data_IF_730359120402
#
_entry.id   IF_730359120402
#
_cell.length_a   1.000
_cell.length_b   1.000
_cell.length_c   1.000
_cell.angle_alpha   90.00
_cell.angle_beta   90.00
_cell.angle_gamma   90.00
#
_symmetry.space_group_name_H-M   'P 1'
#
loop_
_entity.id
_entity.type
_entity.pdbx_description
1 polymer ?
#
# COMPACT_ATOMS: atom_id res chain seq x y z
N UNK A 1 -1.14 -0.04 -1.44
CA UNK A 1 -2.42 -0.39 -0.90
C UNK A 1 -1.91 -1.01 0.28
N UNK A 2 -2.50 -0.81 1.93
CA UNK A 2 -2.49 -1.38 3.36
C UNK A 2 -3.56 -1.98 3.27
N UNK A 3 -3.86 -3.44 2.87
CA UNK A 3 -4.83 -4.46 2.52
C UNK A 3 -5.03 -5.31 4.09
N UNK A 4 -6.25 -4.63 4.60
CA UNK A 4 -6.07 -5.79 6.34
C UNK A 4 -7.12 -6.98 5.79
N UNK A 5 -6.78 -7.76 6.74
CA UNK A 5 -7.68 -8.49 6.93
C UNK A 5 -8.22 -9.16 8.72
N UNK A 6 -9.26 -9.48 8.76
CA UNK A 6 -9.18 -10.39 10.44
C UNK A 6 -8.25 -11.35 10.66
N UNK A 7 -7.71 -11.81 11.65
CA UNK A 7 -6.66 -12.95 11.61
C UNK A 7 -7.59 -14.15 12.06
N UNK A 8 -7.56 -15.17 11.05
CA UNK A 8 -8.17 -16.21 11.47
C UNK A 8 -8.31 -17.12 12.74
N UNK A 9 -6.82 -16.72 13.30
CA UNK A 9 -6.67 -17.42 15.00
C UNK A 9 -7.25 -16.16 15.92
N UNK A 10 -7.64 -15.42 15.76
CA UNK A 10 -8.10 -14.14 16.53
C UNK A 10 -6.94 -12.97 17.16
N UNK A 11 -5.88 -13.35 16.54
CA UNK A 11 -4.96 -12.13 17.19
C UNK A 11 -5.45 -10.94 16.23
N UNK A 12 -3.72 -9.81 16.10
CA UNK A 12 -3.87 -8.89 15.92
C UNK A 12 -4.45 -8.61 14.53
N UNK A 13 -5.35 -7.76 13.44
CA UNK A 13 -5.37 -7.55 12.19
C UNK A 13 -4.09 -7.80 11.33
N UNK A 14 -4.21 -8.68 10.46
CA UNK A 14 -3.17 -8.76 9.39
C UNK A 14 -3.63 -7.81 8.00
N UNK A 15 -1.89 -7.57 7.66
CA UNK A 15 -1.84 -6.59 6.62
C UNK A 15 -1.09 -7.35 5.33
N UNK A 16 -1.71 -7.24 3.81
CA UNK A 16 -0.99 -8.30 2.78
C UNK A 16 0.35 -7.52 2.55
N UNK A 17 1.21 -8.57 2.34
CA UNK A 17 2.79 -8.28 2.08
C UNK A 17 2.96 -8.63 1.06
N UNK A 18 4.20 -8.26 0.19
CA UNK A 18 4.73 -8.45 -1.21
C UNK A 18 6.11 -8.95 -1.16
N UNK A 19 6.38 -10.14 -1.03
CA UNK A 19 8.34 -10.07 -1.48
C UNK A 19 8.59 -10.31 -2.91
N UNK A 20 9.46 -8.25 -3.31
CA UNK A 20 9.44 -8.35 -4.51
C UNK A 20 10.47 -9.45 -5.20
N UNK A 21 10.71 -9.54 -6.55
CA UNK A 21 11.61 -10.23 -6.95
C UNK A 21 12.92 -9.53 -6.90
N UNK A 22 14.36 -10.30 -6.60
CA UNK A 22 15.41 -9.63 -6.12
C UNK A 22 16.03 -9.30 -7.40
N UNK A 23 15.98 -9.20 -8.79
CA UNK A 23 15.88 -9.09 -9.96
C UNK A 23 15.89 -7.24 -9.97
N UNK A 24 15.04 -6.97 -9.23
CA UNK A 24 14.08 -5.75 -9.55
C UNK A 24 15.39 -4.72 -9.37
N UNK A 25 15.35 -3.30 -9.99
CA UNK A 25 16.38 -2.56 -10.42
C UNK A 25 16.29 -1.50 -8.63
N UNK A 26 14.97 -1.14 -8.05
CA UNK A 26 14.56 -0.81 -7.02
C UNK A 26 14.07 -1.45 -5.72
N UNK A 27 14.16 -1.52 -4.63
CA UNK A 27 13.97 -2.44 -4.10
C UNK A 27 13.52 -3.60 -4.05
N UNK A 28 14.57 -3.94 -5.11
CA UNK A 28 14.29 -5.73 -5.20
C UNK A 28 15.02 -6.52 -4.13
N UNK A 29 14.15 -7.43 -3.87
CA UNK A 29 14.49 -8.58 -2.41
C UNK A 29 13.48 -7.64 -1.21
N UNK A 30 12.75 -6.71 -1.26
CA UNK A 30 12.48 -6.49 0.06
C UNK A 30 10.53 -6.78 -0.14
N UNK A 31 10.07 -6.50 0.88
CA UNK A 31 8.95 -6.99 1.28
C UNK A 31 8.19 -5.36 1.39
N UNK A 32 7.05 -4.97 0.65
CA UNK A 32 6.70 -3.74 0.62
C UNK A 32 4.85 -4.14 0.41
N UNK A 33 4.17 -3.11 0.81
CA UNK A 33 2.98 -2.88 0.41
C UNK A 33 2.65 -3.54 -1.09
N UNK A 34 1.89 -4.06 -1.25
CA UNK A 34 1.15 -3.98 -3.12
C UNK A 34 0.43 -2.70 -3.57
N UNK A 35 1.31 -2.70 -4.95
CA UNK A 35 0.77 -1.26 -5.56
C UNK A 35 1.93 -1.33 -6.55
N UNK A 36 1.88 0.11 -7.34
CA UNK A 36 2.51 0.88 -8.26
C UNK A 36 2.20 1.97 -8.81
N UNK A 37 2.62 2.19 -10.24
CA UNK A 37 2.59 4.09 -10.69
C UNK A 37 1.00 4.29 -10.93
N UNK A 38 0.84 5.48 -10.90
CA UNK A 38 -0.44 5.78 -11.48
C UNK A 38 -0.39 5.88 -12.93
N UNK A 39 -1.19 5.57 -13.82
CA UNK A 39 -0.97 5.18 -15.28
C UNK A 39 -1.85 6.77 -15.66
N UNK A 40 -1.69 7.22 -17.27
CA UNK A 40 -2.77 7.98 -17.53
C UNK A 40 -4.03 7.49 -17.46
N UNK A 41 -4.54 5.98 -18.17
CA UNK A 41 -5.68 6.22 -17.64
C UNK A 41 -6.61 5.94 -16.42
N UNK A 42 -6.05 5.96 -15.35
CA UNK A 42 -6.39 6.05 -13.83
C UNK A 42 -6.85 7.32 -13.66
N UNK A 43 -5.73 8.70 -14.24
CA UNK A 43 -6.62 10.07 -13.71
C UNK A 43 -7.74 10.55 -15.18
N UNK A 44 -7.63 9.52 -16.36
CA UNK A 44 -9.03 9.93 -17.39
C UNK A 44 -10.63 8.95 -16.37
N UNK A 45 -10.21 7.67 -15.29
CA UNK A 45 -11.41 7.48 -15.08
C UNK A 45 -11.50 8.58 -13.66
N UNK A 46 -10.27 8.80 -13.12
CA UNK A 46 -10.74 9.90 -11.74
C UNK A 46 -11.26 11.13 -12.64
N UNK A 47 -10.98 11.46 -13.56
CA UNK A 47 -11.81 12.62 -14.04
C UNK A 47 -13.15 12.62 -14.75
N UNK A 48 -13.40 11.33 -15.16
CA UNK A 48 -14.72 10.68 -15.30
C UNK A 48 -15.87 10.85 -13.75
N UNK A 49 -15.38 10.35 -13.41
CA UNK A 49 -15.88 9.85 -11.57
C UNK A 49 -16.19 11.20 -10.69
N UNK A 50 -14.97 12.01 -10.77
CA UNK A 50 -15.27 13.40 -10.29
C UNK A 50 -15.89 14.02 -9.92
N UNK A 51 -16.70 14.33 -8.65
CA UNK A 51 -17.84 15.27 -8.38
C UNK A 51 -16.91 17.15 -8.44
N UNK A 52 -18.06 17.78 -8.31
CA UNK A 52 -17.26 19.48 -8.03
C UNK A 52 -16.09 19.46 -7.17
N UNK A 53 -15.42 20.13 -7.21
CA UNK A 53 -14.31 19.80 -6.08
C UNK A 53 -13.09 18.69 -5.99
N UNK A 54 -13.33 17.86 -6.67
CA UNK A 54 -12.28 16.85 -6.51
C UNK A 54 -11.34 16.91 -6.54
N UNK A 55 -10.18 16.79 -5.62
CA UNK A 55 -8.67 16.93 -5.91
C UNK A 55 -8.30 15.02 -7.00
N UNK A 56 -8.64 15.67 -8.17
CA UNK A 56 -8.08 14.58 -9.46
C UNK A 56 -6.70 13.71 -8.94
N UNK A 57 -5.77 14.47 -8.61
CA UNK A 57 -4.43 13.71 -8.00
C UNK A 57 -4.14 12.67 -7.08
N UNK A 58 -5.25 12.70 -5.71
CA UNK A 58 -5.53 11.88 -5.07
C UNK A 58 -6.63 10.84 -5.77
N UNK A 59 -8.03 11.24 -6.33
CA UNK A 59 -8.33 10.45 -6.75
C UNK A 59 -7.98 9.43 -7.83
N UNK A 60 -7.27 9.84 -8.79
CA UNK A 60 -6.27 9.27 -9.54
C UNK A 60 -5.36 8.10 -8.72
N UNK A 61 -4.79 8.43 -7.77
CA UNK A 61 -3.99 8.00 -6.30
C UNK A 61 -4.68 6.36 -5.88
N UNK A 62 -5.90 6.61 -5.94
CA UNK A 62 -6.61 6.21 -5.50
C UNK A 62 -7.56 4.36 -6.18
N UNK A 63 -7.67 4.99 -7.82
CA UNK A 63 -8.20 4.56 -8.58
C UNK A 63 -6.73 3.49 -9.19
N UNK A 64 -5.82 4.30 -9.33
CA UNK A 64 -4.22 2.82 -9.23
C UNK A 64 -4.54 2.51 -8.21
N UNK A 65 -4.34 2.77 -7.20
CA UNK A 65 -4.35 1.58 -5.60
C UNK A 65 -5.18 0.69 -5.88
N UNK A 66 -6.89 0.97 -6.41
CA UNK A 66 -7.65 -0.53 -6.50
C UNK A 66 -7.24 -1.28 -7.90
N UNK A 67 -6.58 -0.63 -9.28
CA UNK A 67 -6.38 -1.39 -10.19
C UNK A 67 -5.19 -2.07 -9.63
N UNK A 68 -4.00 -2.14 -9.00
CA UNK A 68 -2.85 -2.44 -8.73
C UNK A 68 -3.18 -3.57 -7.94
N UNK A 69 -4.38 -3.38 -7.41
CA UNK A 69 -4.47 -4.41 -6.22
C UNK A 69 -5.21 -5.41 -6.75
N UNK A 70 -5.94 -4.75 -7.57
CA UNK A 70 -6.76 -6.41 -8.50
C UNK A 70 -5.74 -7.28 -9.39
N UNK A 71 -4.73 -6.25 -9.69
CA UNK A 71 -3.66 -6.64 -10.73
C UNK A 71 -2.83 -7.91 -10.43
N UNK A 72 -2.21 -6.71 -8.72
CA UNK A 72 -0.88 -7.80 -8.56
C UNK A 72 -1.75 -9.58 -7.41
N UNK A 73 -3.11 -8.75 -6.66
CA UNK A 73 -3.57 -9.55 -5.72
C UNK A 73 -4.40 -10.57 -6.28
N UNK A 74 -5.40 -10.18 -7.19
CA UNK A 74 -6.58 -10.53 -7.38
C UNK A 74 -7.88 -10.52 -6.62
N UNK A 75 -7.42 -9.51 -5.45
CA UNK A 75 -8.44 -8.64 -4.23
C UNK A 75 -9.28 -7.57 -5.16
N UNK A 76 -10.24 -7.79 -4.37
CA UNK A 76 -11.50 -6.73 -5.44
C UNK A 76 -11.11 -5.63 -4.23
N UNK A 77 -11.14 -4.39 -4.19
CA UNK A 77 -11.67 -3.75 -3.02
C UNK A 77 -12.23 -1.92 -3.95
N UNK A 78 -12.66 -1.61 -2.83
CA UNK A 78 -13.13 0.09 -3.58
C UNK A 78 -14.16 -0.12 -4.63
N UNK A 79 -15.10 -1.32 -4.51
CA UNK A 79 -15.72 -1.53 -5.56
C UNK A 79 -16.89 -2.35 -5.31
N UNK A 80 -18.18 -1.46 -5.95
CA UNK A 80 -19.78 -2.30 -5.48
C UNK A 80 -20.10 -3.23 -6.85
N UNK A 81 -20.34 -3.91 -6.63
CA UNK A 81 -21.18 -4.93 -7.46
C UNK A 81 -21.07 -6.41 -6.78
N UNK A 82 -21.23 -7.57 -7.79
CA UNK A 82 -21.15 -8.78 -7.90
C UNK A 82 -19.84 -9.19 -7.44
N UNK A 83 -19.12 -9.83 -6.46
CA UNK A 83 -17.88 -10.16 -6.26
C UNK A 83 -17.71 -11.60 -5.86
N UNK A 84 -16.78 -12.64 -6.21
CA UNK A 84 -17.04 -13.42 -5.67
C UNK A 84 -15.37 -14.06 -6.02
N UNK A 85 -15.17 -15.04 -5.60
CA UNK A 85 -13.08 -15.22 -6.09
C UNK A 85 -13.30 -15.89 -7.43
N UNK A 86 -14.03 -15.92 -8.42
CA UNK A 86 -14.20 -17.11 -9.35
C UNK A 86 -14.40 -15.29 -10.69
N UNK A 87 -15.41 -14.19 -10.11
CA UNK A 87 -15.38 -13.28 -11.06
C UNK A 87 -13.89 -12.61 -10.63
N UNK A 88 -13.63 -12.40 -9.69
CA UNK A 88 -12.46 -12.02 -9.28
C UNK A 88 -10.98 -12.09 -10.15
N UNK A 89 -11.03 -13.74 -10.39
CA UNK A 89 -10.06 -14.01 -11.47
C UNK A 89 -10.01 -13.99 -12.72
N UNK A 90 -11.35 -13.84 -13.16
CA UNK A 90 -11.97 -13.51 -14.53
C UNK A 90 -11.29 -12.39 -14.32
N UNK A 91 -12.32 -11.16 -13.69
CA UNK A 91 -11.39 -9.58 -13.64
C UNK A 91 -10.31 -9.59 -13.87
N UNK A 92 -9.59 -9.80 -13.07
CA UNK A 92 -7.96 -9.37 -12.93
C UNK A 92 -7.69 -10.34 -14.34
N UNK A 93 -7.55 -11.66 -15.04
CA UNK A 93 -7.40 -11.83 -16.28
C UNK A 93 -7.55 -10.48 -17.23
N UNK A 94 -8.87 -10.48 -16.97
CA UNK A 94 -8.81 -9.00 -17.92
C UNK A 94 -8.23 -8.07 -18.11
N UNK A 95 -8.25 -7.41 -16.83
CA UNK A 95 -7.05 -6.38 -16.54
C UNK A 95 -5.94 -6.34 -16.87
N UNK A 96 -5.15 -7.39 -16.65
CA UNK A 96 -3.69 -8.18 -17.21
C UNK A 96 -3.60 -8.11 -18.62
N UNK A 97 -4.84 -8.26 -19.43
CA UNK A 97 -4.70 -8.48 -20.87
C UNK A 97 -5.20 -6.91 -21.61
N UNK A 98 -5.94 -5.92 -20.68
CA UNK A 98 -6.55 -4.31 -21.47
C UNK A 98 -5.78 -3.37 -20.73
N UNK A 99 -5.22 -3.47 -19.41
CA UNK A 99 -4.60 -2.48 -18.93
C UNK A 99 -5.25 -1.84 -18.89
N UNK A 100 -6.82 -1.36 -18.80
CA UNK A 100 -7.56 -0.29 -18.77
C UNK A 100 -8.78 -0.89 -17.10
N UNK A 101 -8.60 -0.68 -15.91
CA UNK A 101 -9.45 -0.70 -15.06
C UNK A 101 -11.27 -0.20 -15.48
N UNK A 102 -11.19 0.76 -16.10
CA UNK A 102 -12.42 1.21 -16.76
C UNK A 102 -13.37 0.35 -17.22
N UNK A 103 -12.55 -0.56 -18.28
CA UNK A 103 -12.92 -1.41 -19.24
C UNK A 103 -13.20 -2.66 -18.15
N UNK A 104 -12.77 -2.69 -17.79
CA UNK A 104 -13.68 -4.10 -16.49
C UNK A 104 -14.32 -3.75 -15.54
N UNK A 105 -15.01 -2.83 -15.19
CA UNK A 105 -15.79 -2.02 -14.41
C UNK A 105 -16.98 -2.12 -15.01
N UNK A 106 -17.29 -1.71 -16.25
CA UNK A 106 -17.95 -1.57 -17.21
C UNK A 106 -18.13 -3.44 -18.09
N UNK A 107 -17.47 -4.16 -17.78
CA UNK A 107 -17.65 -5.32 -18.54
C UNK A 107 -18.32 -6.53 -17.14
N UNK A 108 -18.24 -5.77 -15.51
CA UNK A 108 -18.40 -6.48 -14.93
C UNK A 108 -19.39 -5.62 -14.28
N UNK A 109 -20.32 -4.73 -14.49
CA UNK A 109 -20.91 -4.02 -14.23
C UNK A 109 -20.99 -3.30 -12.68
N UNK A 110 -19.24 -3.41 -12.21
CA UNK A 110 -18.72 -2.58 -11.23
C UNK A 110 -18.88 -1.23 -11.12
N UNK A 111 -19.21 -0.72 -9.67
CA UNK A 111 -19.05 0.65 -9.78
C UNK A 111 -18.42 0.56 -8.72
N UNK A 112 -17.29 1.63 -8.81
CA UNK A 112 -16.31 2.20 -8.74
C UNK A 112 -16.70 3.00 -6.96
N UNK A 113 -15.47 2.73 -5.96
CA UNK A 113 -16.41 3.88 -4.35
C UNK A 113 -15.04 3.80 -3.68
N UNK A 114 -14.09 4.72 -4.28
CA UNK A 114 -13.09 5.59 -3.99
C UNK A 114 -12.56 5.78 -2.54
N UNK A 115 -14.01 6.40 -1.97
CA UNK A 115 -13.96 6.70 -0.84
C UNK A 115 -13.98 5.77 0.54
N UNK A 116 -14.21 4.45 -0.15
CA UNK A 116 -13.75 2.89 1.11
C UNK A 116 -12.58 3.23 1.46
N UNK A 117 -11.63 3.72 0.33
CA UNK A 117 -9.86 3.55 1.01
C UNK A 117 -9.96 4.83 1.90
N UNK A 118 -9.33 4.82 2.76
CA UNK A 118 -9.03 5.83 3.86
C UNK A 118 -7.27 6.28 3.35
N UNK A 119 -7.46 7.38 3.83
CA UNK A 119 -5.90 8.10 3.42
C UNK A 119 -4.92 7.96 4.82
N UNK A 120 -3.81 7.64 4.34
CA UNK A 120 -2.88 6.67 5.50
C UNK A 120 -1.49 7.57 5.74
N UNK A 121 -0.89 7.89 4.19
CA UNK A 121 0.57 8.57 4.55
C UNK A 121 0.53 9.59 3.13
N UNK A 122 1.65 10.22 2.68
CA UNK A 122 2.11 10.49 1.50
C UNK A 122 3.36 10.52 1.58
N UNK A 123 4.69 9.83 0.79
CA UNK A 123 5.75 9.60 0.88
C UNK A 123 6.36 10.61 0.00
N UNK A 124 7.10 11.63 -0.66
CA UNK A 124 7.62 12.43 -1.41
C UNK A 124 9.12 12.84 -1.25
N UNK A 125 10.27 12.34 -1.74
CA UNK A 125 11.63 12.73 -1.21
C UNK A 125 12.06 14.03 -1.95
N UNK A 126 11.08 15.16 -2.07
CA UNK A 126 11.65 16.13 -2.70
C UNK A 126 13.09 16.73 -3.07
N UNK A 127 13.80 16.34 -2.35
CA UNK A 127 15.26 16.90 -2.68
C UNK A 127 16.33 15.55 -2.99
N UNK A 128 15.78 14.81 -3.40
CA UNK A 128 16.30 13.19 -3.90
C UNK A 128 17.42 13.54 -5.75
N UNK A 129 17.99 13.20 -5.58
CA UNK A 129 18.03 12.94 -7.68
C UNK A 129 18.16 12.24 -8.50
N UNK A 130 17.83 11.26 -7.63
CA UNK A 130 17.88 9.67 -8.03
C UNK A 130 16.92 8.89 -7.47
N UNK A 131 15.52 8.61 -8.68
CA UNK A 131 14.25 7.69 -8.77
C UNK A 131 13.51 8.53 -7.44
N UNK A 132 12.72 9.60 -7.72
CA UNK A 132 11.67 9.93 -6.59
C UNK A 132 10.73 9.57 -7.00
N UNK A 133 9.20 8.64 -6.26
CA UNK A 133 8.13 8.40 -6.17
C UNK A 133 7.50 9.52 -5.07
N UNK A 134 6.48 9.32 -5.52
CA UNK A 134 5.08 10.49 -4.65
C UNK A 134 4.46 9.41 -4.22
N UNK A 135 4.87 8.75 -3.16
CA UNK A 135 3.86 7.49 -3.19
C UNK A 135 2.70 8.17 -2.03
N UNK A 136 1.57 7.38 -2.51
CA UNK A 136 0.29 7.94 -1.50
C UNK A 136 -0.15 6.25 -0.77
N UNK A 137 -0.12 6.10 0.47
CA UNK A 137 -0.70 4.90 1.05
C UNK A 137 -2.23 5.07 1.62
N UNK A 138 -3.12 4.55 1.45
CA UNK A 138 -4.14 4.09 1.51
C UNK A 138 -4.67 3.04 2.16
N UNK A 139 -5.44 2.70 3.53
CA UNK A 139 -5.83 1.42 3.75
C UNK A 139 -7.58 0.63 3.24
N UNK A 140 -7.46 -0.31 3.72
CA UNK A 140 -8.82 -1.08 2.71
C UNK A 140 -8.72 -1.90 3.82
N UNK A 141 -10.00 -2.61 3.97
CA UNK A 141 -10.20 -3.80 5.07
C UNK A 141 -11.24 -5.04 4.01
N UNK A 142 -10.96 -6.37 4.22
CA UNK A 142 -11.24 -7.25 3.63
C UNK A 142 -12.26 -7.73 5.11
N UNK A 143 -12.25 -7.43 5.72
CA UNK A 143 -13.03 -8.24 6.84
C UNK A 143 -12.47 -9.45 7.01
N UNK A 144 -13.48 -10.20 7.12
CA UNK A 144 -12.80 -11.91 7.69
C UNK A 144 -11.95 -12.41 6.77
N UNK A 145 -11.62 -12.42 5.07
CA UNK A 145 -10.52 -12.01 4.07
C UNK A 145 -10.66 -13.77 3.91
N UNK A 146 -11.72 -14.20 3.66
CA UNK A 146 -11.94 -15.36 3.35
C UNK A 146 -11.94 -15.45 1.63
N UNK A 147 -10.67 -14.77 1.34
CA UNK A 147 -10.11 -14.69 -0.04
C UNK A 147 -8.53 -16.12 -0.01
N UNK A 148 -9.04 -16.67 -0.71
CA UNK A 148 -7.67 -17.15 -1.34
C UNK A 148 -6.82 -16.49 -1.69
N UNK A 149 -5.14 -15.71 -1.32
CA UNK A 149 -4.16 -15.18 -2.48
C UNK A 149 -4.22 -15.66 -3.55
N UNK A 150 -4.95 -15.79 -4.73
CA UNK A 150 -4.03 -16.04 -5.81
C UNK A 150 -2.82 -15.88 -6.56
N UNK A 151 -1.67 -16.86 -5.73
CA UNK A 151 -0.51 -16.47 -5.92
C UNK A 151 -0.35 -16.66 -7.43
N UNK A 152 0.17 -15.73 -8.18
CA UNK A 152 0.36 -15.62 -9.72
C UNK A 152 2.28 -16.32 -9.60
N UNK A 153 2.23 -17.63 -10.18
CA UNK A 153 3.58 -18.20 -10.45
C UNK A 153 4.10 -17.98 -11.60
N UNK A 154 4.08 -16.82 -12.14
CA UNK A 154 4.45 -16.37 -13.30
C UNK A 154 5.47 -15.01 -13.22
N UNK A 155 5.21 -14.43 -11.85
CA UNK A 155 6.07 -13.23 -11.52
C UNK A 155 6.60 -14.20 -9.97
N UNK A 156 7.54 -14.15 -9.89
CA UNK A 156 8.44 -14.81 -8.22
C UNK A 156 8.21 -13.39 -7.38
N UNK A 157 6.90 -13.43 -7.31
CA UNK A 157 6.48 -11.95 -5.83
C UNK A 157 5.70 -13.09 -4.69
N UNK A 158 6.21 -13.49 -3.72
CA UNK A 158 5.45 -14.02 -2.72
C UNK A 158 4.86 -12.84 -2.05
N UNK A 159 3.08 -13.49 -1.95
CA UNK A 159 2.28 -12.61 -0.90
C UNK A 159 2.10 -13.48 0.01
N UNK A 160 2.57 -12.65 1.08
CA UNK A 160 1.41 -13.15 2.42
C UNK A 160 1.19 -12.32 3.46
N UNK A 161 0.07 -12.88 4.58
CA UNK A 161 -0.27 -12.31 5.90
C UNK A 161 0.32 -11.98 6.95
N UNK A 162 0.78 -10.77 7.51
CA UNK A 162 1.48 -10.90 8.68
C UNK A 162 0.87 -9.87 9.73
N UNK A 163 0.45 -10.15 11.04
CA UNK A 163 0.48 -8.51 11.54
C UNK A 163 1.51 -7.53 11.68
N UNK A 164 1.39 -6.18 11.39
CA UNK A 164 2.42 -5.02 11.09
C UNK A 164 3.13 -5.77 12.42
N UNK A 165 3.49 -5.48 13.66
CA UNK A 165 4.10 -6.45 14.47
C UNK A 165 5.18 -7.61 13.91
N UNK A 166 4.63 -8.52 13.56
CA UNK A 166 4.99 -9.44 13.18
C UNK A 166 5.97 -9.19 11.68
N UNK A 167 5.71 -8.63 10.65
CA UNK A 167 6.51 -8.06 9.97
C UNK A 167 7.65 -7.59 10.11
N UNK A 168 7.37 -6.57 11.39
CA UNK A 168 8.75 -6.01 11.56
C UNK A 168 9.67 -7.06 12.75
N UNK A 169 9.32 -7.96 13.47
CA UNK A 169 10.17 -9.11 14.11
C UNK A 169 10.57 -9.64 12.42
N UNK A 170 9.80 -10.50 11.61
CA UNK A 170 10.35 -11.24 10.95
C UNK A 170 11.67 -10.52 10.20
N UNK A 171 11.29 -9.19 9.58
CA UNK A 171 12.53 -8.26 9.37
C UNK A 171 13.48 -8.11 10.29
N UNK A 172 13.55 -8.01 11.91
CA UNK A 172 14.42 -8.01 12.94
C UNK A 172 15.46 -9.38 13.19
N UNK A 173 14.75 -10.56 12.58
CA UNK A 173 14.98 -11.62 12.53
C UNK A 173 15.84 -11.84 11.26
N UNK A 174 16.21 -11.00 9.93
CA UNK A 174 16.58 -11.04 8.76
C UNK A 174 15.66 -12.05 7.91
N UNK A 175 14.53 -12.65 8.17
CA UNK A 175 13.98 -13.32 7.17
C UNK A 175 13.25 -12.53 6.22
N UNK A 176 13.18 -11.36 6.46
CA UNK A 176 12.55 -10.28 5.13
C UNK A 176 13.56 -9.11 5.34
N UNK A 177 13.25 -8.77 4.61
CA UNK A 177 14.21 -7.23 3.91
C UNK A 177 12.98 -6.02 4.10
N UNK A 178 12.67 -5.07 4.96
CA UNK A 178 11.79 -3.85 4.77
C UNK A 178 12.90 -2.88 4.33
N UNK A 179 12.46 -1.91 3.11
CA UNK A 179 13.04 -0.72 3.58
C UNK A 179 12.52 0.61 4.11
N UNK A 180 12.83 1.89 4.31
CA UNK A 180 12.62 2.27 5.18
C UNK A 180 11.70 3.09 5.22
N UNK A 181 10.63 3.40 4.58
CA UNK A 181 9.62 4.05 3.83
C UNK A 181 8.31 2.26 4.72
N UNK A 182 8.55 1.67 4.33
CA UNK A 182 7.71 0.23 5.08
C UNK A 182 7.95 0.22 5.96
N UNK A 183 9.39 0.66 6.55
CA UNK A 183 9.17 0.44 8.47
C UNK A 183 8.76 1.14 8.86
N UNK A 184 8.62 2.13 8.77
CA UNK A 184 8.31 3.41 9.47
C UNK A 184 6.32 3.38 9.29
N UNK A 185 5.88 2.97 8.20
CA UNK A 185 4.81 2.85 8.18
C UNK A 185 4.08 1.64 8.88
N UNK A 186 5.27 0.26 8.87
CA UNK A 186 4.65 -0.79 9.26
C UNK A 186 4.53 -0.69 11.14
N UNK A 187 5.77 0.60 11.60
CA UNK A 187 5.52 1.18 12.66
C UNK A 187 4.69 1.59 13.47
N UNK A 188 4.34 2.71 12.53
CA UNK A 188 2.99 2.98 12.47
C UNK A 188 1.58 2.15 12.68
N UNK A 189 1.70 0.94 11.92
CA UNK A 189 0.38 0.48 12.08
C UNK A 189 0.52 -0.31 13.27
N UNK A 190 1.66 -0.75 13.87
CA UNK A 190 1.66 -1.75 14.70
C UNK A 190 1.55 -1.18 16.54
N UNK A 191 0.83 -0.29 16.17
CA UNK A 191 0.51 0.79 17.37
C UNK A 191 -0.75 0.22 17.62
N UNK A 192 -2.01 -0.53 16.46
CA UNK A 192 -3.39 -0.92 16.83
C UNK A 192 -3.49 -2.18 16.43
N UNK A 193 -4.50 -2.98 16.93
CA UNK A 193 -4.89 -4.11 16.79
C UNK A 193 -5.88 -4.64 15.87
N UNK A 194 -6.23 -3.45 15.87
CA UNK A 194 -7.94 -3.73 14.52
C UNK A 194 -7.58 -2.71 13.36
N UNK A 195 -8.26 -3.04 12.21
CA UNK A 195 -8.76 -2.11 11.43
C UNK A 195 -9.21 -0.51 11.85
N UNK A 196 -10.22 -0.49 12.55
CA UNK A 196 -11.08 0.45 12.63
C UNK A 196 -10.40 1.29 14.06
N UNK A 197 -9.50 0.96 15.19
CA UNK A 197 -9.04 1.92 15.30
C UNK A 197 -7.08 2.63 14.32
N UNK A 198 -7.10 1.57 13.37
CA UNK A 198 -6.02 2.11 12.75
C UNK A 198 -6.75 3.43 11.95
N UNK A 199 -7.75 3.27 11.14
CA UNK A 199 -8.69 4.04 10.73
C UNK A 199 -8.92 5.39 10.92
N UNK A 200 -9.44 5.35 12.56
CA UNK A 200 -9.73 5.87 13.47
C UNK A 200 -8.30 7.19 13.58
N UNK A 201 -7.35 6.23 13.78
CA UNK A 201 -6.25 6.92 13.91
C UNK A 201 -5.81 7.90 12.43
N UNK A 202 -6.06 7.20 11.44
CA UNK A 202 -5.51 7.63 10.53
C UNK A 202 -6.01 8.82 9.64
N UNK A 203 -7.99 8.83 9.96
CA UNK A 203 -8.81 9.90 10.06
C UNK A 203 -8.65 11.45 10.36
N UNK A 204 -7.63 11.22 11.80
CA UNK A 204 -7.19 12.37 12.76
C UNK A 204 -5.99 12.72 12.52
N UNK A 205 -5.08 11.87 11.77
CA UNK A 205 -3.69 12.40 11.17
C UNK A 205 -3.69 13.21 10.16
N UNK A 206 -2.91 14.35 10.34
CA UNK A 206 -2.89 15.09 8.86
C UNK A 206 -2.14 14.23 7.84
N UNK A 207 -2.61 14.48 6.80
CA UNK A 207 -1.62 13.14 5.54
C UNK A 207 -1.23 14.67 4.70
N UNK A 208 0.18 14.78 5.62
CA UNK A 208 1.41 16.03 4.98
C UNK A 208 2.53 15.00 4.33
N UNK A 209 2.93 15.76 3.38
CA UNK A 209 3.95 15.30 2.81
C UNK A 209 4.92 14.34 3.63
N UNK A 210 5.23 13.41 3.73
CA UNK A 210 6.59 13.02 4.03
C UNK A 210 8.06 13.27 2.92
N UNK A 211 8.74 14.39 3.55
CA UNK A 211 10.17 14.31 2.80
C UNK A 211 11.16 13.77 4.35
N UNK A 212 11.76 12.45 4.00
CA UNK A 212 12.68 12.12 4.56
C UNK A 212 13.91 13.23 4.54
N UNK A 213 14.61 13.85 5.95
CA UNK A 213 16.04 14.64 5.63
C UNK A 213 16.89 14.09 6.83
N UNK A 214 18.06 14.44 6.57
CA UNK A 214 19.40 14.05 7.38
C UNK A 214 19.82 14.89 8.30
N UNK A 215 20.30 14.26 9.72
CA UNK A 215 19.94 14.91 10.63
C UNK A 215 21.32 14.38 11.47
N UNK A 216 22.28 14.90 12.01
CA UNK A 216 23.25 14.63 12.85
C UNK A 216 22.95 14.44 14.64
N UNK A 217 23.28 13.20 15.50
CA UNK A 217 22.95 12.52 16.26
C UNK A 217 24.07 11.96 17.40
N UNK A 218 25.15 12.85 18.30
CA UNK A 218 25.75 12.12 18.96
C UNK A 218 26.72 11.26 18.28
N UNK A 219 27.04 12.49 16.73
CA UNK A 219 28.43 12.03 15.66
C UNK A 219 27.70 11.56 14.44
N UNK A 220 27.10 10.74 14.52
CA UNK A 220 26.51 9.86 13.81
C UNK A 220 25.44 10.59 12.75
N UNK A 221 25.27 10.43 11.66
CA UNK A 221 24.53 10.78 10.51
C UNK A 221 23.04 9.87 10.67
N UNK A 222 21.87 10.39 10.80
CA UNK A 222 20.21 10.00 11.30
C UNK A 222 19.31 10.04 9.78
N UNK A 223 18.90 9.20 9.29
CA UNK A 223 17.72 9.30 8.22
C UNK A 223 16.71 9.83 9.16
N UNK A 224 15.68 10.79 9.10
CA UNK A 224 14.60 11.13 9.80
C UNK A 224 13.37 11.15 8.76
N UNK A 225 12.50 11.25 9.23
CA UNK A 225 10.95 12.04 9.50
C UNK A 225 10.65 13.01 10.14
N UNK A 226 9.29 14.28 9.56
CA UNK A 226 8.82 14.95 10.16
C UNK A 226 8.31 14.76 11.50
N UNK A 227 7.96 15.10 12.36
CA UNK A 227 7.12 15.02 13.44
C UNK A 227 5.28 15.30 13.30
N UNK A 228 4.46 14.95 14.17
CA UNK A 228 3.36 15.28 14.31
C UNK A 228 2.65 14.41 13.37
N UNK A 229 3.10 13.41 12.55
CA UNK A 229 2.44 12.30 11.28
C UNK A 229 2.07 11.00 11.58
N UNK A 230 1.55 11.16 13.49
CA UNK A 230 1.42 9.67 13.35
C UNK A 230 2.39 8.71 13.86
N UNK A 231 4.24 8.64 13.27
CA UNK A 231 4.87 7.59 13.14
C UNK A 231 5.58 7.89 14.77
N UNK A 232 5.76 6.23 15.71
CA UNK A 232 6.38 6.42 16.94
C UNK A 232 7.68 6.39 16.92
N UNK A 233 8.31 5.97 15.54
CA UNK A 233 9.77 6.21 15.26
C UNK A 233 9.65 7.22 14.35
N UNK A 234 10.62 8.15 14.31
CA UNK A 234 10.79 9.08 13.80
C UNK A 234 12.04 8.62 12.44
N UNK A 235 13.20 7.83 13.17
CA UNK A 235 14.13 7.71 12.18
C UNK A 235 15.27 6.74 12.85
N UNK A 236 16.35 6.38 12.09
CA UNK A 236 17.19 5.15 12.40
C UNK A 236 18.86 6.08 11.79
N UNK A 237 19.67 5.52 12.66
CA UNK A 237 21.23 5.75 11.66
C UNK A 237 21.32 5.35 10.62
N UNK A 238 21.70 6.40 9.59
CA UNK A 238 21.96 5.98 8.22
C UNK A 238 22.53 4.49 7.77
N UNK A 239 23.16 4.12 8.53
CA UNK A 239 24.28 3.13 7.92
C UNK A 239 22.94 1.79 8.31
N UNK A 240 22.15 1.95 9.06
CA UNK A 240 21.00 0.72 9.13
C UNK A 240 20.09 1.20 8.68
N UNK A 241 19.83 2.66 7.57
CA UNK A 241 18.65 3.18 6.89
C UNK A 241 18.49 2.03 5.44
N UNK A 242 17.99 0.80 4.86
CA UNK A 242 17.93 0.38 3.80
C UNK A 242 17.01 1.08 3.12
N UNK A 243 17.84 2.30 2.16
CA UNK A 243 17.50 3.24 1.04
C UNK A 243 16.82 2.03 -0.06
N UNK A 244 15.91 1.83 -0.52
CA UNK A 244 15.15 1.31 -2.19
C UNK A 244 15.59 1.76 -3.03
#
# INVERSE_FOLDING_TARGET
MVIFRRDPEGGPAQILMVERNASLKFAGGATVFPGGKVDPADFELAARIAGDGADIDDLAGRVAAIRETLEETGLVVGIEGLVDGRIAAEARRMLISVGDLAQVLDAYGWVLVPERLVSFARWWPKHRTERIFDTRFYLADLGTGAVDIEVDATENRHLFWASAQGALDLAAEGRIRIIFPTRRNLERLAQFATFDDTRTHAEVTPVETISPFMEQRDGAAWLMIPDGLGYPVRGEPLENAQRG
#
